data_IF_691648070848
#
_entry.id   IF_691648070848
#
_cell.length_a   1.000
_cell.length_b   1.000
_cell.length_c   1.000
_cell.angle_alpha   90.00
_cell.angle_beta   90.00
_cell.angle_gamma   90.00
#
_symmetry.space_group_name_H-M   'P 1'
#
loop_
_entity.id
_entity.type
_entity.pdbx_description
1 polymer ?
#
# COMPACT_ATOMS: atom_id res chain seq x y z
N UNK A 1 -25.15 -12.07 -50.49
CA UNK A 1 -25.86 -12.40 -49.75
C UNK A 1 -25.38 -11.37 -48.62
N UNK A 2 -24.98 -10.30 -47.71
CA UNK A 2 -24.05 -9.41 -46.71
C UNK A 2 -25.08 -9.82 -45.20
N UNK A 3 -24.28 -9.86 -44.26
CA UNK A 3 -24.64 -9.80 -42.84
C UNK A 3 -24.16 -11.34 -41.75
N UNK A 4 -23.55 -11.56 -40.98
CA UNK A 4 -22.93 -10.69 -40.21
C UNK A 4 -21.95 -11.46 -39.36
N UNK A 5 -20.48 -10.32 -38.75
CA UNK A 5 -19.53 -11.03 -38.22
C UNK A 5 -19.52 -11.12 -36.66
N UNK A 6 -19.33 -12.00 -36.07
CA UNK A 6 -18.69 -12.11 -34.87
C UNK A 6 -19.01 -11.74 -33.55
N UNK A 7 -19.97 -11.98 -32.73
CA UNK A 7 -19.96 -11.02 -31.07
C UNK A 7 -19.25 -12.03 -30.41
N UNK A 8 -17.71 -11.45 -30.54
CA UNK A 8 -16.61 -12.29 -29.49
C UNK A 8 -15.83 -10.84 -28.99
N UNK A 9 -16.08 -9.51 -28.59
CA UNK A 9 -15.26 -8.87 -27.91
C UNK A 9 -15.79 -8.10 -26.64
N UNK A 10 -17.39 -8.14 -26.16
CA UNK A 10 -17.77 -7.88 -25.16
C UNK A 10 -17.61 -8.43 -23.97
N UNK A 11 -17.24 -9.89 -23.93
CA UNK A 11 -17.04 -10.13 -22.00
C UNK A 11 -15.39 -10.06 -22.04
N UNK A 12 -15.04 -9.59 -22.77
CA UNK A 12 -13.35 -9.34 -21.81
C UNK A 12 -13.19 -7.76 -21.75
N UNK A 13 -14.12 -7.03 -21.65
CA UNK A 13 -13.98 -5.85 -21.54
C UNK A 13 -14.82 -5.35 -19.85
N UNK A 14 -15.22 -6.33 -19.54
CA UNK A 14 -15.85 -6.38 -17.78
C UNK A 14 -14.67 -6.39 -17.22
N UNK A 15 -13.74 -7.74 -17.05
CA UNK A 15 -12.50 -7.74 -16.55
C UNK A 15 -11.81 -6.98 -16.29
N UNK A 16 -11.63 -6.13 -17.35
CA UNK A 16 -10.91 -4.63 -17.05
C UNK A 16 -11.23 -3.57 -16.14
N UNK A 17 -12.74 -3.25 -16.56
CA UNK A 17 -12.96 -2.32 -15.33
C UNK A 17 -12.98 -2.29 -13.45
N UNK A 18 -13.11 -4.10 -13.70
CA UNK A 18 -12.84 -4.67 -12.27
C UNK A 18 -11.15 -3.88 -11.46
N UNK A 19 -10.12 -4.45 -12.47
CA UNK A 19 -8.82 -4.09 -11.86
C UNK A 19 -8.36 -2.52 -12.25
N UNK A 20 -9.54 -1.79 -12.71
CA UNK A 20 -8.88 -0.56 -12.58
C UNK A 20 -9.63 0.41 -11.73
N UNK A 21 -10.15 -0.33 -10.87
CA UNK A 21 -11.10 0.65 -9.45
C UNK A 21 -10.53 0.70 -8.45
N UNK A 22 -9.02 0.24 -8.49
CA UNK A 22 -7.89 0.75 -7.43
C UNK A 22 -7.09 1.55 -7.79
N UNK A 23 -7.76 2.14 -8.78
CA UNK A 23 -6.70 3.67 -9.67
C UNK A 23 -7.29 4.23 -10.42
N UNK A 24 -8.42 5.02 -9.34
CA UNK A 24 -9.23 5.85 -9.59
C UNK A 24 -9.74 6.90 -8.43
N UNK A 25 -9.21 7.69 -8.39
CA UNK A 25 -9.35 8.94 -7.35
C UNK A 25 -8.20 9.99 -8.61
N UNK A 26 -8.28 10.25 -9.21
CA UNK A 26 -7.87 11.83 -10.04
C UNK A 26 -7.93 12.51 -8.45
N UNK A 27 -7.01 12.73 -7.54
CA UNK A 27 -7.09 13.60 -6.81
C UNK A 27 -5.44 14.20 -7.24
N UNK A 28 -5.54 15.44 -6.28
CA UNK A 28 -4.07 16.15 -6.94
C UNK A 28 -2.79 15.78 -6.24
N UNK A 29 -2.91 14.94 -5.79
CA UNK A 29 -1.60 14.15 -5.20
C UNK A 29 -1.72 12.97 -5.61
N UNK A 30 -0.27 12.78 -6.21
CA UNK A 30 0.25 11.53 -7.08
C UNK A 30 0.95 10.63 -5.86
N UNK A 31 -0.36 9.99 -5.06
CA UNK A 31 0.35 8.68 -4.39
C UNK A 31 0.69 7.16 -4.85
N UNK A 32 1.18 6.34 -4.65
CA UNK A 32 1.20 5.26 -4.54
C UNK A 32 0.69 4.20 -3.58
N UNK A 33 -0.41 3.83 -4.07
CA UNK A 33 -1.26 2.83 -2.26
C UNK A 33 -0.95 1.36 -3.13
N UNK A 34 -0.80 0.41 -2.23
CA UNK A 34 -0.81 -1.28 -2.44
C UNK A 34 -1.20 -1.69 -0.96
N UNK A 35 -2.21 -2.73 -0.96
CA UNK A 35 -2.50 -3.58 0.23
C UNK A 35 -1.22 -4.91 0.62
N UNK A 36 -0.86 -4.70 1.58
CA UNK A 36 -0.13 -5.53 2.06
C UNK A 36 -0.85 -6.74 2.83
N UNK A 37 -0.92 -8.12 2.35
CA UNK A 37 -1.57 -9.56 2.22
C UNK A 37 0.17 -10.06 3.07
N UNK A 38 0.76 -9.46 3.56
CA UNK A 38 1.81 -10.22 4.47
C UNK A 38 1.12 -10.86 6.15
N UNK A 39 0.49 -9.86 6.46
CA UNK A 39 0.00 -10.14 7.35
C UNK A 39 -0.89 -10.97 8.26
N UNK A 40 -0.28 -12.27 9.34
CA UNK A 40 -1.40 -13.26 10.01
C UNK A 40 -2.78 -12.71 10.23
N UNK A 41 -3.70 -14.12 9.53
CA UNK A 41 -4.93 -13.72 9.85
C UNK A 41 -5.51 -13.22 10.34
N UNK A 42 -4.83 -13.12 11.78
CA UNK A 42 -5.45 -12.37 13.09
C UNK A 42 -5.09 -10.77 12.84
N UNK A 43 -4.93 -10.04 11.95
CA UNK A 43 -4.58 -9.09 11.35
C UNK A 43 -5.00 -8.38 10.52
N UNK A 44 -6.18 -7.26 10.43
CA UNK A 44 -6.09 -6.62 9.53
C UNK A 44 -5.50 -6.04 8.42
N UNK A 45 -5.54 -6.12 7.17
CA UNK A 45 -4.70 -5.77 6.18
C UNK A 45 -4.78 -4.30 6.25
N UNK A 46 -3.44 -3.84 5.96
CA UNK A 46 -3.51 -2.15 6.02
C UNK A 46 -3.55 -2.13 4.22
N UNK A 47 -3.90 -0.90 4.02
CA UNK A 47 -3.12 -0.09 2.22
C UNK A 47 -2.18 1.17 2.96
N UNK A 48 -0.86 0.45 2.48
CA UNK A 48 0.12 1.41 2.43
C UNK A 48 0.23 2.27 1.14
N UNK A 49 0.29 3.61 1.58
CA UNK A 49 0.18 4.93 0.62
C UNK A 49 1.58 5.90 0.72
N UNK A 50 2.49 5.53 -0.26
CA UNK A 50 3.41 6.73 -0.61
C UNK A 50 3.30 8.19 -1.42
N UNK A 51 3.65 9.08 -0.89
CA UNK A 51 3.31 10.07 -1.96
C UNK A 51 4.55 9.94 -2.47
N UNK A 52 4.53 10.18 -4.27
CA UNK A 52 5.49 10.74 -5.07
C UNK A 52 6.21 11.95 -5.25
N UNK A 53 5.51 12.74 -4.51
CA UNK A 53 6.36 13.92 -4.35
C UNK A 53 7.13 14.13 -2.98
N UNK A 54 8.01 12.71 -2.68
CA UNK A 54 8.50 12.30 -1.17
C UNK A 54 8.40 12.98 -0.10
N UNK A 55 6.86 13.15 0.33
CA UNK A 55 6.47 12.92 1.66
C UNK A 55 6.87 11.46 2.12
N UNK A 56 5.78 11.38 3.14
CA UNK A 56 6.04 10.45 4.37
C UNK A 56 4.73 9.37 3.73
N UNK A 57 5.55 8.00 4.16
CA UNK A 57 4.46 7.22 3.62
C UNK A 57 3.34 6.87 4.51
N UNK A 58 2.17 6.36 4.75
CA UNK A 58 1.66 5.81 5.67
C UNK A 58 0.85 4.60 5.43
N UNK A 59 -0.05 4.22 6.31
CA UNK A 59 -0.56 2.85 6.64
C UNK A 59 -2.13 3.41 6.88
N UNK A 60 -2.92 2.84 6.03
CA UNK A 60 -4.29 2.72 6.15
C UNK A 60 -5.36 1.60 6.18
N UNK A 61 -5.75 1.82 7.88
CA UNK A 61 -6.70 1.00 8.13
C UNK A 61 -7.64 0.74 7.23
N UNK A 62 -9.02 -0.62 7.20
CA UNK A 62 -9.53 -0.66 6.21
C UNK A 62 -11.13 0.08 6.85
N UNK A 63 -11.05 0.94 7.87
CA UNK A 63 -12.05 2.14 8.62
C UNK A 63 -11.50 3.21 7.90
N UNK A 64 -10.37 3.33 7.44
CA UNK A 64 -9.74 4.91 6.78
C UNK A 64 -9.02 5.90 7.96
N UNK A 65 -8.44 5.23 9.09
CA UNK A 65 -7.88 5.86 9.70
C UNK A 65 -6.13 5.47 9.36
N UNK A 66 -5.29 6.74 9.32
CA UNK A 66 -4.47 7.04 8.61
C UNK A 66 -3.08 6.99 10.51
N UNK A 67 -1.95 5.98 9.82
CA UNK A 67 -1.07 5.80 10.32
C UNK A 67 0.24 6.22 9.74
N UNK A 68 0.69 7.60 10.06
CA UNK A 68 1.73 8.31 9.46
C UNK A 68 3.30 7.70 9.93
N UNK A 69 4.27 7.15 8.96
CA UNK A 69 6.11 7.24 9.24
C UNK A 69 6.35 9.01 9.13
N UNK A 70 7.39 9.08 10.50
CA UNK A 70 7.64 10.36 10.43
C UNK A 70 9.15 9.99 9.96
N UNK A 71 9.44 11.01 9.06
CA UNK A 71 11.45 11.12 8.54
C UNK A 71 12.28 11.96 9.29
N UNK A 72 11.84 12.51 10.11
CA UNK A 72 12.21 13.04 11.64
C UNK A 72 12.62 12.45 12.81
N UNK A 73 11.69 11.00 12.44
CA UNK A 73 12.40 9.80 13.21
C UNK A 73 13.14 8.45 12.63
N UNK A 74 13.60 8.99 11.75
CA UNK A 74 14.23 7.62 11.06
C UNK A 74 15.54 7.71 11.82
N UNK A 75 16.08 6.51 11.49
CA UNK A 75 17.01 5.64 11.92
C UNK A 75 18.26 4.99 11.36
N UNK A 76 19.53 5.12 11.60
CA UNK A 76 20.43 4.10 10.33
C UNK A 76 19.58 2.73 10.47
N UNK A 77 18.59 2.05 11.11
CA UNK A 77 17.86 0.51 10.87
C UNK A 77 16.51 1.21 10.32
N UNK A 78 15.98 2.17 9.92
CA UNK A 78 14.58 3.00 10.13
C UNK A 78 15.24 3.85 9.49
N UNK A 79 14.87 3.87 8.00
CA UNK A 79 15.47 5.17 7.22
C UNK A 79 14.44 6.57 7.09
N UNK A 80 13.27 5.51 7.02
CA UNK A 80 11.89 6.08 6.89
C UNK A 80 11.10 6.45 8.11
N UNK A 81 11.06 6.34 9.09
CA UNK A 81 10.57 6.51 10.42
C UNK A 81 9.67 6.04 10.52
N UNK A 82 9.16 5.17 10.22
CA UNK A 82 8.51 4.05 9.73
C UNK A 82 7.84 3.14 10.81
N UNK A 83 8.64 3.16 11.82
CA UNK A 83 8.65 2.26 12.95
C UNK A 83 7.52 2.24 14.41
N UNK A 84 7.57 3.80 14.31
CA UNK A 84 6.26 3.79 15.30
C UNK A 84 5.11 3.39 14.65
N UNK A 85 4.46 3.92 13.35
CA UNK A 85 3.56 4.27 12.68
C UNK A 85 3.28 2.45 12.40
N UNK A 86 4.27 1.19 12.20
CA UNK A 86 4.27 -0.11 11.97
C UNK A 86 3.61 -0.48 13.73
N UNK A 87 4.45 -0.04 14.64
CA UNK A 87 4.10 -0.57 15.51
C UNK A 87 2.76 0.03 16.28
N UNK A 88 2.27 1.05 16.05
CA UNK A 88 0.88 1.66 16.38
C UNK A 88 -0.26 0.45 15.33
N UNK A 89 0.20 0.55 14.05
CA UNK A 89 -0.99 0.02 12.91
C UNK A 89 -0.77 -1.77 13.93
N UNK A 90 0.28 -2.12 13.87
CA UNK A 90 -0.17 -3.64 14.79
C UNK A 90 -0.80 -3.46 16.04
N UNK A 91 -0.31 -2.45 16.87
CA UNK A 91 -1.13 -2.52 18.75
C UNK A 91 -2.82 -2.60 18.50
N UNK A 92 -2.77 -2.14 17.11
CA UNK A 92 -4.04 -1.66 17.10
C UNK A 92 -5.49 -2.73 16.48
N UNK A 93 -4.55 -3.04 15.19
CA UNK A 93 -5.19 -3.81 14.25
C UNK A 93 -5.01 -5.14 13.81
N UNK A 94 -4.45 -6.18 15.30
CA UNK A 94 -4.16 -7.48 15.33
C UNK A 94 -4.60 -7.35 16.62
N UNK A 95 -5.07 -9.19 16.97
CA UNK A 95 -5.06 -9.74 17.53
C UNK A 95 -4.06 -10.05 18.61
N UNK A 96 -3.83 -9.03 19.82
CA UNK A 96 -2.44 -8.85 20.70
C UNK A 96 -1.90 -9.98 21.38
N UNK A 97 -2.93 -11.17 21.40
CA UNK A 97 -2.99 -12.26 22.36
C UNK A 97 -2.00 -13.43 21.66
N UNK A 98 -2.51 -13.42 19.94
CA UNK A 98 -1.69 -14.13 19.17
C UNK A 98 -0.20 -14.21 19.20
N UNK A 99 0.22 -12.70 19.28
CA UNK A 99 1.52 -11.92 19.05
C UNK A 99 2.64 -12.42 19.63
N UNK A 100 3.23 -12.86 19.07
CA UNK A 100 4.28 -13.17 20.01
C UNK A 100 5.38 -12.35 19.73
N UNK A 101 6.52 -12.01 20.31
CA UNK A 101 7.70 -11.32 20.28
C UNK A 101 8.45 -11.38 18.80
N UNK A 102 8.54 -12.56 18.16
CA UNK A 102 9.09 -13.19 16.99
C UNK A 102 7.75 -12.33 15.63
N UNK A 103 7.09 -13.32 16.04
CA UNK A 103 5.61 -12.89 15.19
C UNK A 103 5.87 -11.21 14.98
N UNK A 104 5.66 -10.40 16.06
CA UNK A 104 5.89 -9.09 15.72
C UNK A 104 7.29 -8.92 15.25
N UNK A 105 8.30 -8.87 15.22
CA UNK A 105 9.76 -8.88 14.46
C UNK A 105 9.74 -9.15 13.05
N UNK A 106 8.94 -10.28 12.70
CA UNK A 106 8.47 -10.41 11.32
C UNK A 106 8.00 -9.32 11.05
N UNK A 107 6.40 -9.69 11.46
CA UNK A 107 6.04 -8.22 10.64
C UNK A 107 6.12 -6.86 10.15
N UNK A 108 6.63 -6.47 11.67
CA UNK A 108 7.51 -5.07 11.18
C UNK A 108 8.60 -5.38 10.33
N UNK A 109 9.41 -6.02 10.18
CA UNK A 109 10.29 -6.33 9.52
C UNK A 109 9.84 -6.54 8.17
N UNK A 110 8.70 -7.04 7.41
CA UNK A 110 7.84 -7.36 6.32
C UNK A 110 7.18 -6.63 5.65
N UNK A 111 6.63 -5.59 6.80
CA UNK A 111 6.33 -3.51 6.62
C UNK A 111 6.92 -2.91 6.25
N UNK A 112 8.14 -2.98 7.04
CA UNK A 112 9.22 -2.10 6.67
C UNK A 112 9.85 -2.52 5.15
N UNK A 113 9.49 -3.72 4.98
CA UNK A 113 10.69 -3.98 3.58
C UNK A 113 9.47 -3.85 2.60
N UNK A 114 7.99 -4.06 2.46
CA UNK A 114 7.31 -3.70 1.77
C UNK A 114 7.26 -2.43 1.38
N UNK A 115 6.91 -1.27 2.76
CA UNK A 115 7.03 0.01 2.56
C UNK A 115 8.01 0.84 1.37
N UNK A 116 9.19 0.01 2.00
CA UNK A 116 10.32 0.70 1.02
C UNK A 116 10.62 -0.13 0.11
N UNK A 117 10.26 -0.74 -0.44
CA UNK A 117 9.86 -0.85 -2.09
C UNK A 117 8.72 0.07 -2.71
N UNK A 118 7.85 0.01 -2.01
CA UNK A 118 6.93 0.95 -2.48
C UNK A 118 7.39 2.42 -2.61
N UNK A 119 7.85 2.73 -1.53
CA UNK A 119 8.60 3.90 -1.54
C UNK A 119 9.66 4.41 -2.80
N UNK A 120 10.06 3.20 -2.82
CA UNK A 120 11.58 3.19 -4.15
C UNK A 120 10.41 3.56 -5.67
N UNK A 121 9.31 2.44 -6.19
CA UNK A 121 8.74 2.69 -6.97
C UNK A 121 7.91 4.60 -6.36
N UNK A 122 7.75 4.68 -6.30
CA UNK A 122 6.67 5.80 -5.71
C UNK A 122 8.37 7.40 -6.45
N UNK A 123 8.84 6.68 -6.03
CA UNK A 123 9.93 7.90 -6.29
C UNK A 123 10.51 7.58 -7.69
N UNK A 124 10.92 6.42 -7.96
CA UNK A 124 10.71 6.29 -9.51
C UNK A 124 9.38 7.00 -10.66
N UNK A 125 8.15 6.61 -10.07
CA UNK A 125 7.15 7.29 -10.80
C UNK A 125 7.26 8.71 -10.76
N UNK A 126 7.60 9.30 -9.79
CA UNK A 126 8.03 11.30 -9.72
C UNK A 126 8.78 11.43 -10.67
N UNK A 127 9.90 10.73 -11.34
CA UNK A 127 11.00 11.09 -12.40
C UNK A 127 9.78 11.17 -13.39
N UNK A 128 9.16 9.88 -13.74
CA UNK A 128 8.27 9.97 -14.98
C UNK A 128 7.57 10.83 -15.75
N UNK A 129 7.07 11.50 -14.54
CA UNK A 129 5.94 12.58 -14.72
C UNK A 129 6.48 13.86 -14.61
N UNK A 130 8.04 14.36 -14.82
CA UNK A 130 8.72 15.78 -15.04
C UNK A 130 9.22 16.10 -16.31
N UNK A 131 8.92 15.30 -17.38
CA UNK A 131 9.11 16.11 -19.12
C UNK A 131 8.23 16.75 -19.59
#
# INVERSE_FOLDING_TARGET
MKKKIYLLPLSLLAIFLAFNYSCETEDENDELCEAFDGLPEYCEIPTICCPTDGGDCYYVNPDGENYYCDSDLATDTDPDGCAQAENAYIDDHCETTAITKSIRAEMHKDLSQFTRKLMQKAREQSVCYTE
#
